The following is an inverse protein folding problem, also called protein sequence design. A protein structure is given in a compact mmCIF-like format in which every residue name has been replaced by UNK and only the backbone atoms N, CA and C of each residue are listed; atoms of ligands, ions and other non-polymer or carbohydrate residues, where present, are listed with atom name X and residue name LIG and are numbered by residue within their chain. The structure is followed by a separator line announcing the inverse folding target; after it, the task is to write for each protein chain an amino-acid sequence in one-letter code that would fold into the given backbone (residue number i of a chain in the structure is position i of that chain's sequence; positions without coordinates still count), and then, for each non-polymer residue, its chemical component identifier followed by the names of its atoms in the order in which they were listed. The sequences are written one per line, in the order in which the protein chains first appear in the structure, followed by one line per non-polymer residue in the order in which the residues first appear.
data_IF_443749223193
#
_entry.id   IF_443749223193
#
_cell.length_a   1.000
_cell.length_b   1.000
_cell.length_c   1.000
_cell.angle_alpha   90.00
_cell.angle_beta   90.00
_cell.angle_gamma   90.00
#
_symmetry.space_group_name_H-M   'P 1'
#
loop_
_entity.id
_entity.type
_entity.pdbx_description
1 polymer ?
#
# COMPACT_ATOMS: atom_id res chain seq x y z
N UNK A 1 -15.91 10.80 16.06
CA UNK A 1 -15.49 9.87 14.67
C UNK A 1 -13.92 9.93 14.97
N UNK A 2 -13.14 9.12 14.19
CA UNK A 2 -12.14 9.15 14.58
C UNK A 2 -11.20 9.41 12.94
N UNK A 3 -10.11 10.86 13.69
CA UNK A 3 -9.62 11.24 12.47
C UNK A 3 -8.68 10.05 11.47
N UNK A 4 -8.50 8.73 12.05
CA UNK A 4 -7.87 7.81 11.52
C UNK A 4 -8.32 7.34 10.65
N UNK A 5 -7.59 7.33 9.39
CA UNK A 5 -8.06 6.47 8.05
C UNK A 5 -8.25 5.12 8.30
N UNK A 6 -9.46 4.48 7.96
CA UNK A 6 -9.51 2.91 8.16
C UNK A 6 -9.36 2.46 6.60
N UNK A 7 -8.67 1.33 6.76
CA UNK A 7 -8.00 0.67 5.74
C UNK A 7 -8.96 -1.13 5.77
N UNK A 8 -9.56 -1.30 4.36
CA UNK A 8 -9.95 -2.42 4.36
C UNK A 8 -8.69 -3.84 4.36
N UNK A 9 -8.47 -4.31 5.47
CA UNK A 9 -7.87 -5.07 5.30
C UNK A 9 -8.55 -7.08 6.39
N UNK A 10 -7.77 -7.86 5.76
CA UNK A 10 -8.29 -8.82 6.06
C UNK A 10 -7.57 -9.41 7.44
N UNK A 11 -8.28 -10.63 7.87
CA UNK A 11 -7.62 -11.16 8.99
C UNK A 11 -5.97 -11.50 8.69
N UNK A 12 -5.30 -11.37 9.72
CA UNK A 12 -4.01 -11.68 9.58
C UNK A 12 -3.40 -12.72 9.41
N UNK A 13 -4.08 -14.26 9.13
CA UNK A 13 -3.70 -15.09 9.15
C UNK A 13 -4.29 -15.32 7.27
N UNK A 14 -5.51 -14.61 6.42
CA UNK A 14 -5.80 -14.30 5.60
C UNK A 14 -4.19 -14.49 4.70
N UNK A 15 -4.71 -15.39 3.75
CA UNK A 15 -3.55 -15.58 2.27
C UNK A 15 -3.44 -14.22 1.45
N UNK A 16 -4.42 -13.23 1.47
CA UNK A 16 -4.43 -12.07 1.08
C UNK A 16 -3.93 -10.83 1.71
N UNK A 17 -3.57 -11.20 2.97
CA UNK A 17 -3.18 -10.45 3.69
C UNK A 17 -1.95 -9.55 3.16
N UNK A 18 -1.27 -9.63 2.78
CA UNK A 18 0.30 -8.83 2.25
C UNK A 18 -0.54 -8.05 0.99
N UNK A 19 -1.36 -8.53 0.14
CA UNK A 19 -1.99 -7.90 -1.00
C UNK A 19 -2.70 -6.80 -0.48
N UNK A 20 -3.46 -6.88 0.59
CA UNK A 20 -3.98 -5.82 1.13
C UNK A 20 -3.47 -4.51 1.80
N UNK A 21 -2.39 -5.19 2.58
CA UNK A 21 -1.67 -4.37 3.08
C UNK A 21 -0.80 -3.54 2.36
N UNK A 22 -0.29 -4.28 0.83
CA UNK A 22 0.20 -3.01 0.19
C UNK A 22 -0.63 -2.34 -0.22
N UNK A 23 -1.38 -2.29 -0.69
CA UNK A 23 -2.56 -1.71 -1.03
C UNK A 23 -2.79 -0.69 -0.05
N UNK A 24 -2.77 -0.93 1.00
CA UNK A 24 -3.14 0.20 2.27
C UNK A 24 -2.24 1.23 2.29
N UNK A 25 -0.91 0.58 2.03
CA UNK A 25 -0.02 1.70 2.10
C UNK A 25 0.50 2.37 1.15
N UNK A 26 0.40 1.94 -0.20
CA UNK A 26 0.43 3.21 -1.08
C UNK A 26 -0.74 4.04 -1.20
N UNK A 27 -1.90 3.32 -0.72
CA UNK A 27 -3.19 4.38 -0.06
C UNK A 27 -2.83 5.04 0.78
N UNK A 28 -2.38 5.00 2.06
CA UNK A 28 -1.80 6.00 2.91
C UNK A 28 -0.80 6.62 2.39
N UNK A 29 0.35 6.55 1.30
CA UNK A 29 1.26 7.75 0.69
C UNK A 29 0.30 8.50 -0.51
N UNK A 30 -0.62 8.04 -0.68
CA UNK A 30 -1.16 8.82 -1.79
C UNK A 30 -1.58 9.85 -0.86
N UNK A 31 -1.98 9.82 0.30
CA UNK A 31 -3.24 10.95 1.19
C UNK A 31 -1.80 11.38 2.07
N UNK A 32 -0.82 11.22 2.07
CA UNK A 32 0.02 11.95 3.06
C UNK A 32 -0.30 11.21 4.66
N UNK A 33 -0.36 9.67 4.63
CA UNK A 33 -0.85 9.15 5.65
C UNK A 33 -0.11 8.27 5.97
N UNK A 34 1.07 8.03 5.42
CA UNK A 34 1.50 6.72 5.54
C UNK A 34 1.85 6.02 6.90
N UNK A 35 1.59 6.48 8.00
CA UNK A 35 2.00 6.31 9.14
C UNK A 35 0.83 5.73 9.63
N UNK A 36 0.07 6.11 9.67
CA UNK A 36 -1.99 5.11 9.48
C UNK A 36 -1.66 4.05 9.04
N UNK A 37 -1.22 3.90 8.14
CA UNK A 37 -1.22 2.61 7.26
C UNK A 37 -0.32 1.64 7.73
N UNK A 38 0.86 1.86 8.40
CA UNK A 38 2.10 1.36 8.89
C UNK A 38 1.14 0.50 10.28
N UNK A 39 0.66 1.86 10.71
CA UNK A 39 -0.17 1.35 12.11
C UNK A 39 -0.93 0.38 11.80
N UNK A 40 -1.77 0.35 10.75
CA UNK A 40 -2.85 -0.55 10.45
C UNK A 40 -2.52 -1.87 9.74
N UNK A 41 -1.56 -1.74 9.21
CA UNK A 41 -1.00 -3.17 8.51
C UNK A 41 0.03 -3.92 9.25
N UNK A 42 1.29 -3.24 10.47
CA UNK A 42 1.59 -3.65 10.72
C UNK A 42 3.21 -4.09 10.09
N UNK A 43 3.50 -3.23 9.31
CA UNK A 43 4.56 -3.10 8.13
C UNK A 43 5.15 -1.76 8.18
N UNK A 44 6.23 -1.67 8.15
CA UNK A 44 6.90 -0.04 7.49
C UNK A 44 6.67 -0.06 5.82
N UNK A 45 6.90 1.08 5.87
CA UNK A 45 6.80 1.79 4.25
C UNK A 45 8.44 1.20 3.42
N UNK A 46 7.95 0.33 2.41
CA UNK A 46 9.34 -0.54 1.83
C UNK A 46 9.26 -1.82 1.99
N UNK A 47 8.42 -2.39 2.96
CA UNK A 47 8.60 -4.03 2.93
C UNK A 47 9.07 -4.91 2.23
N UNK A 48 10.39 -5.40 2.14
CA UNK A 48 10.09 -6.73 1.16
C UNK A 48 9.13 -7.47 0.90
N UNK A 49 8.16 -7.92 1.66
CA UNK A 49 7.61 -9.13 1.52
C UNK A 49 6.36 -8.46 0.90
N UNK A 50 6.40 -7.28 0.87
CA UNK A 50 5.48 -6.18 0.14
C UNK A 50 5.89 -6.46 -1.34
N UNK A 51 7.30 -6.67 -1.83
CA UNK A 51 7.81 -5.45 -2.96
C UNK A 51 6.90 -6.51 -4.40
N UNK A 52 6.21 -7.62 -4.24
CA UNK A 52 5.77 -8.94 -5.59
C UNK A 52 4.28 -7.51 -5.69
N UNK A 53 3.76 -7.94 -5.07
CA UNK A 53 2.43 -7.01 -4.75
C UNK A 53 2.31 -5.33 -5.52
N UNK A 54 3.57 -4.43 -5.08
CA UNK A 54 3.96 -3.39 -4.68
C UNK A 54 4.08 -3.35 -6.70
N UNK A 55 5.10 -4.14 -7.09
CA UNK A 55 5.23 -4.02 -8.46
C UNK A 55 4.09 -4.95 -9.08
N UNK A 56 3.55 -5.25 -8.79
CA UNK A 56 1.95 -5.55 -9.26
C UNK A 56 1.09 -4.27 -9.78
N UNK A 57 0.94 -3.78 -8.68
CA UNK A 57 0.30 -2.60 -8.56
C UNK A 57 0.74 -1.34 -9.44
N UNK A 58 2.03 -1.27 -9.55
CA UNK A 58 3.31 -0.23 -10.66
C UNK A 58 2.66 -0.81 -12.14
N UNK A 59 2.43 -2.15 -12.65
CA UNK A 59 2.33 -2.58 -13.78
C UNK A 59 0.86 -1.86 -13.91
N UNK A 60 -0.16 -1.97 -12.85
CA UNK A 60 -1.03 -1.62 -13.42
C UNK A 60 -1.72 0.02 -13.45
N UNK A 61 -0.94 0.76 -12.42
CA UNK A 61 -0.55 2.36 -12.72
C UNK A 61 -0.60 2.73 -13.97
N UNK A 62 0.53 1.88 -14.53
CA UNK A 62 1.38 1.95 -16.01
C UNK A 62 0.47 2.35 -16.90
N UNK A 63 -0.65 0.89 -16.88
CA UNK A 63 -1.74 0.81 -17.84
C UNK A 63 -2.61 1.50 -17.67
N UNK A 64 -3.29 2.21 -16.73
CA UNK A 64 -4.06 2.96 -16.48
C UNK A 64 -3.45 4.10 -16.55
N UNK A 65 -2.13 4.42 -16.51
CA UNK A 65 -1.86 6.08 -17.10
C UNK A 65 -1.66 6.99 -15.69
N UNK A 66 -1.90 6.37 -14.29
CA UNK A 66 -1.77 6.54 -13.36
C UNK A 66 -1.17 7.49 -12.65
N UNK A 67 -0.13 8.75 -13.06
CA UNK A 67 1.19 9.12 -13.00
C UNK A 67 1.25 9.17 -11.62
N UNK A 68 0.00 9.82 -10.72
CA UNK A 68 0.14 9.97 -8.90
C UNK A 68 0.45 8.45 -8.51
N UNK A 69 -0.37 7.41 -8.96
CA UNK A 69 0.25 6.05 -8.18
C UNK A 69 1.44 5.31 -8.72
N UNK A 70 1.94 5.67 -10.27
CA UNK A 70 3.04 5.03 -10.21
C UNK A 70 4.58 5.76 -9.79
N UNK A 71 4.19 6.97 -9.19
CA UNK A 71 5.31 7.73 -8.51
C UNK A 71 4.97 7.13 -6.85
N UNK A 72 4.03 6.68 -6.43
CA UNK A 72 3.57 6.11 -4.94
C UNK A 72 4.73 4.35 -5.40
N UNK A 73 3.78 4.24 -5.65
CA UNK A 73 4.73 2.80 -6.27
C UNK A 73 6.25 2.69 -6.31
N UNK A 74 6.52 3.17 -7.46
CA UNK A 74 7.84 3.65 -7.58
C UNK A 74 8.61 4.07 -6.35
N UNK A 75 7.74 5.20 -5.56
CA UNK A 75 9.05 4.97 -4.31
C UNK A 75 9.14 4.21 -3.26
N UNK A 76 7.79 3.24 -3.26
CA UNK A 76 8.20 2.41 -2.33
C UNK A 76 9.17 1.52 -2.70
N UNK A 77 9.20 1.09 -3.74
CA UNK A 77 10.38 0.26 -4.50
C UNK A 77 12.16 0.61 -4.62
N UNK A 78 11.96 1.78 -4.32
CA UNK A 78 13.32 1.95 -4.29
C UNK A 78 14.55 1.53 -3.52
#
# INVERSE_FOLDING_TARGET
NSPLKRFALPDRDDPGYDEAAASALLEGAADGDTESAEVATGYYWGERKLRPYVERALARAREAKDDAAIRVAERFLR
#
